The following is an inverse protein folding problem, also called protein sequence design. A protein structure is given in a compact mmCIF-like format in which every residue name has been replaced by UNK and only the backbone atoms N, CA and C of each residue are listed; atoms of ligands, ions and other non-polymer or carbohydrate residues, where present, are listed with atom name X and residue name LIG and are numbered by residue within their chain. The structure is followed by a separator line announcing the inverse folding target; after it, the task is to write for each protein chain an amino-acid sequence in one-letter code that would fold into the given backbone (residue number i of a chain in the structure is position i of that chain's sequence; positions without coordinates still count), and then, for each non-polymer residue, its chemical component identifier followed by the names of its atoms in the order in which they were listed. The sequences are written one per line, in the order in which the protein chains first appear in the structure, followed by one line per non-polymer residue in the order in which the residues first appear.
data_IF_901487697007
#
_entry.id   IF_901487697007
#
_cell.length_a   1.000
_cell.length_b   1.000
_cell.length_c   1.000
_cell.angle_alpha   90.00
_cell.angle_beta   90.00
_cell.angle_gamma   90.00
#
_symmetry.space_group_name_H-M   'P 1'
#
loop_
_entity.id
_entity.type
_entity.pdbx_description
1 polymer ?
#
# COMPACT_ATOMS: atom_id res chain seq x y z
N UNK A 1 13.80 -19.54 -0.95
CA UNK A 1 13.50 -18.21 -1.10
C UNK A 1 14.88 -17.66 -1.12
N UNK A 2 15.05 -16.51 -2.37
CA UNK A 2 16.14 -15.66 -2.83
C UNK A 2 15.51 -13.99 -2.26
N UNK A 3 16.30 -13.10 -1.14
CA UNK A 3 16.49 -11.52 -1.07
C UNK A 3 17.16 -11.31 -1.58
N UNK A 4 16.60 -10.04 -2.38
CA UNK A 4 17.94 -9.22 -2.09
C UNK A 4 18.61 -8.49 -1.34
N UNK A 5 20.49 -8.35 -1.35
CA UNK A 5 21.18 -8.02 0.01
C UNK A 5 20.50 -6.27 0.32
N UNK A 6 20.09 -6.38 1.42
CA UNK A 6 20.12 -5.37 2.28
C UNK A 6 18.28 -4.54 2.33
N UNK A 7 17.80 -5.92 1.72
CA UNK A 7 16.20 -5.50 1.51
C UNK A 7 15.44 -5.44 2.61
N UNK A 8 15.70 -5.74 3.69
CA UNK A 8 15.06 -5.59 4.65
C UNK A 8 15.64 -4.47 5.95
N UNK A 9 16.32 -3.57 5.53
CA UNK A 9 17.11 -2.77 6.16
C UNK A 9 16.36 -1.49 6.64
N UNK A 10 15.37 -0.70 5.48
CA UNK A 10 14.25 0.15 5.93
C UNK A 10 13.46 -0.55 6.64
N UNK A 11 12.98 -1.67 7.36
CA UNK A 11 12.27 -1.96 8.23
C UNK A 11 12.89 -2.90 9.43
N UNK A 12 13.76 -2.99 9.75
CA UNK A 12 14.54 -3.28 11.21
C UNK A 12 15.01 -5.08 10.56
N UNK A 13 15.20 -5.45 9.24
CA UNK A 13 15.66 -6.80 9.03
C UNK A 13 16.91 -6.67 8.00
N UNK A 14 17.98 -7.27 9.29
CA UNK A 14 19.56 -7.26 8.56
C UNK A 14 19.09 -8.45 6.92
N UNK A 15 20.42 -8.91 6.55
CA UNK A 15 20.48 -9.81 6.44
C UNK A 15 20.49 -11.19 6.47
N UNK A 16 21.42 -10.73 8.12
CA UNK A 16 21.77 -11.99 8.89
C UNK A 16 20.08 -12.69 9.15
N UNK A 17 19.20 -11.62 9.52
CA UNK A 17 17.85 -12.30 9.73
C UNK A 17 17.23 -13.45 8.77
N UNK A 18 17.08 -12.86 7.58
CA UNK A 18 16.53 -13.61 6.20
C UNK A 18 17.59 -14.88 6.58
N UNK A 19 18.98 -14.91 6.44
CA UNK A 19 20.12 -15.92 6.64
C UNK A 19 19.28 -16.92 7.40
N UNK A 20 18.97 -16.58 8.70
CA UNK A 20 18.94 -17.11 9.85
C UNK A 20 17.36 -17.51 9.48
N UNK A 21 16.51 -17.64 9.07
CA UNK A 21 15.11 -18.42 8.42
C UNK A 21 15.32 -18.95 7.25
N UNK A 22 16.53 -18.95 6.77
CA UNK A 22 16.63 -20.16 5.38
C UNK A 22 16.74 -19.18 4.11
N UNK A 23 16.70 -17.82 4.10
CA UNK A 23 16.76 -17.06 2.67
C UNK A 23 18.32 -17.88 1.93
N UNK A 24 18.59 -17.09 0.72
CA UNK A 24 19.84 -17.51 0.20
C UNK A 24 19.81 -15.70 -0.40
N UNK A 25 20.74 -14.83 0.44
CA UNK A 25 21.02 -13.74 -0.04
C UNK A 25 21.68 -13.40 -1.44
N UNK A 26 20.96 -12.71 -2.49
CA UNK A 26 21.43 -12.38 -3.89
C UNK A 26 22.19 -10.83 -3.75
N UNK A 27 23.35 -10.40 -4.61
CA UNK A 27 23.66 -9.19 -4.51
C UNK A 27 22.91 -8.13 -5.51
N UNK A 28 22.52 -8.62 -6.04
CA UNK A 28 21.81 -7.53 -6.81
C UNK A 28 19.91 -7.87 -7.43
N UNK A 29 19.07 -7.15 -7.46
CA UNK A 29 17.77 -7.39 -7.99
C UNK A 29 17.89 -8.37 -9.46
N UNK A 30 19.03 -8.21 -10.29
CA UNK A 30 18.72 -8.77 -11.62
C UNK A 30 18.92 -10.18 -11.30
N UNK A 31 19.88 -10.83 -10.46
CA UNK A 31 20.13 -11.70 -9.96
C UNK A 31 18.30 -12.73 -9.29
N UNK A 32 17.79 -11.47 -8.45
CA UNK A 32 16.97 -11.93 -7.48
C UNK A 32 15.77 -12.58 -9.26
N UNK A 33 15.34 -11.91 -10.17
CA UNK A 33 14.71 -11.82 -10.85
C UNK A 33 14.71 -13.10 -11.92
N UNK A 34 16.33 -13.20 -12.29
CA UNK A 34 16.71 -14.04 -13.08
C UNK A 34 16.57 -15.59 -12.07
N UNK A 35 16.58 -16.08 -10.98
CA UNK A 35 16.31 -17.10 -10.23
C UNK A 35 15.46 -17.27 -9.76
N UNK A 36 14.72 -16.65 -9.75
CA UNK A 36 12.91 -16.33 -9.17
C UNK A 36 12.35 -17.37 -9.80
N UNK A 37 10.98 -18.23 -9.76
CA UNK A 37 10.18 -18.54 -10.72
C UNK A 37 8.74 -17.64 -10.34
N UNK A 38 8.83 -16.92 -9.04
CA UNK A 38 7.97 -15.84 -8.30
C UNK A 38 8.67 -14.81 -7.69
N UNK A 39 8.10 -13.96 -8.11
CA UNK A 39 8.72 -12.29 -6.94
C UNK A 39 7.53 -11.96 -6.78
N UNK A 40 7.44 -11.79 -5.24
CA UNK A 40 6.65 -11.11 -4.42
C UNK A 40 7.47 -9.23 -4.11
N UNK A 41 6.90 -8.40 -4.44
CA UNK A 41 6.93 -6.93 -3.97
C UNK A 41 6.04 -6.31 -3.32
N UNK A 42 6.44 -5.30 -2.57
CA UNK A 42 5.39 -4.31 -1.96
C UNK A 42 4.97 -3.18 -2.93
N UNK A 43 5.67 -2.79 -3.78
CA UNK A 43 5.45 -1.49 -4.85
C UNK A 43 5.25 -1.92 -6.38
N UNK A 44 4.57 -1.70 -7.45
CA UNK A 44 4.64 -2.15 -8.54
C UNK A 44 6.47 -1.75 -8.89
N UNK A 45 7.02 -2.96 -10.19
CA UNK A 45 7.79 -2.42 -10.48
C UNK A 45 8.29 -1.41 -11.69
N UNK A 46 9.41 -0.92 -11.30
CA UNK A 46 9.97 0.14 -12.40
C UNK A 46 10.07 -0.08 -13.48
N UNK A 47 10.55 0.70 -14.68
CA UNK A 47 10.77 0.40 -15.93
C UNK A 47 12.09 -0.60 -16.07
N UNK A 48 12.94 -0.53 -15.32
CA UNK A 48 14.23 -1.10 -14.99
C UNK A 48 14.05 -2.66 -14.63
N UNK A 49 12.90 -2.74 -13.85
CA UNK A 49 12.63 -4.13 -12.93
C UNK A 49 11.68 -4.92 -13.82
N UNK A 50 10.83 -3.92 -14.83
CA UNK A 50 9.72 -4.64 -15.83
C UNK A 50 10.54 -5.03 -16.93
N UNK A 51 11.66 -4.74 -17.36
CA UNK A 51 12.55 -5.32 -18.22
C UNK A 51 13.23 -6.32 -17.77
N UNK A 52 13.45 -6.86 -16.70
CA UNK A 52 13.75 -7.92 -16.21
C UNK A 52 12.75 -9.36 -15.82
N UNK A 53 11.31 -8.96 -16.30
CA UNK A 53 10.51 -9.93 -16.06
C UNK A 53 10.71 -10.72 -17.42
N UNK A 54 10.17 -12.06 -17.30
CA UNK A 54 9.99 -13.10 -18.32
C UNK A 54 9.07 -13.70 -18.58
N UNK A 55 8.65 -14.26 -19.66
CA UNK A 55 7.81 -15.27 -19.67
C UNK A 55 7.38 -16.57 -18.64
N UNK A 56 6.53 -17.02 -18.48
CA UNK A 56 6.31 -17.89 -17.51
C UNK A 56 6.87 -17.62 -15.94
N UNK A 57 7.20 -16.25 -15.57
CA UNK A 57 7.52 -15.89 -14.40
C UNK A 57 5.96 -15.59 -13.04
N UNK A 58 5.76 -15.17 -12.37
CA UNK A 58 5.02 -15.15 -11.02
C UNK A 58 5.55 -13.70 -10.87
N UNK A 59 4.18 -11.96 -10.95
CA UNK A 59 4.65 -10.80 -10.14
C UNK A 59 3.63 -11.45 -8.88
N UNK A 60 3.63 -11.02 -8.04
CA UNK A 60 2.71 -10.90 -6.66
C UNK A 60 2.80 -9.71 -6.14
N UNK A 61 2.02 -8.18 -6.61
CA UNK A 61 2.51 -7.05 -5.53
C UNK A 61 1.44 -5.93 -5.76
N UNK A 62 1.58 -4.61 -5.50
CA UNK A 62 0.54 -3.93 -5.86
C UNK A 62 1.02 -2.97 -7.39
N UNK A 63 -0.22 -2.98 -8.07
CA UNK A 63 0.37 -2.73 -9.37
C UNK A 63 -0.12 -1.34 -9.64
N UNK A 64 -1.75 -1.00 -9.34
CA UNK A 64 -1.89 -0.12 -9.64
C UNK A 64 -1.91 0.29 -11.43
N UNK A 65 -2.61 -0.56 -12.30
CA UNK A 65 -2.55 -0.53 -13.72
C UNK A 65 -3.42 0.51 -14.38
N UNK A 66 -4.56 0.96 -13.39
CA UNK A 66 -5.47 2.24 -14.63
C UNK A 66 -5.17 2.98 -14.92
N UNK A 67 -4.09 3.89 -13.73
CA UNK A 67 -3.28 5.25 -14.26
C UNK A 67 -2.54 5.08 -15.28
N UNK A 68 -1.71 3.85 -15.04
CA UNK A 68 -0.36 3.96 -16.21
C UNK A 68 -0.24 2.65 -17.34
N UNK A 69 -0.43 3.15 -18.24
CA UNK A 69 -0.79 2.39 -19.26
C UNK A 69 0.62 1.88 -19.76
N UNK A 70 1.58 2.42 -19.55
CA UNK A 70 3.01 2.24 -20.37
C UNK A 70 3.51 1.38 -19.13
N UNK A 71 3.19 1.16 -18.02
CA UNK A 71 3.32 -0.37 -16.85
C UNK A 71 2.92 -1.29 -17.79
N UNK A 72 1.66 -1.85 -18.05
CA UNK A 72 0.56 -1.98 -18.39
C UNK A 72 0.51 -2.73 -19.86
N UNK A 73 1.24 -2.32 -20.70
CA UNK A 73 2.11 -2.62 -21.85
C UNK A 73 3.66 -3.53 -21.56
N UNK A 74 4.02 -2.92 -20.72
CA UNK A 74 5.38 -3.98 -20.70
C UNK A 74 5.15 -4.95 -19.67
N UNK A 75 4.01 -5.23 -19.01
CA UNK A 75 3.46 -6.47 -18.59
C UNK A 75 3.08 -7.35 -19.04
N UNK A 76 2.34 -6.76 -20.61
CA UNK A 76 1.75 -7.51 -21.01
C UNK A 76 2.74 -8.33 -22.30
N UNK A 77 3.97 -7.26 -22.37
CA UNK A 77 5.23 -7.63 -23.14
C UNK A 77 5.81 -8.76 -22.80
N UNK A 78 5.86 -8.55 -21.44
CA UNK A 78 6.65 -9.92 -20.55
C UNK A 78 6.22 -11.18 -20.42
N UNK A 79 4.97 -11.44 -21.38
CA UNK A 79 4.02 -12.46 -20.79
C UNK A 79 4.22 -13.27 -19.00
N UNK A 80 4.35 -12.30 -18.43
CA UNK A 80 4.45 -12.57 -16.69
C UNK A 80 3.02 -12.93 -16.39
N UNK A 81 3.05 -13.68 -15.60
CA UNK A 81 1.78 -14.16 -15.31
C UNK A 81 1.75 -13.03 -13.42
N UNK A 82 0.86 -11.98 -13.81
CA UNK A 82 0.96 -10.72 -13.04
C UNK A 82 -0.25 -10.58 -11.98
N UNK A 83 -0.02 -10.60 -10.60
CA UNK A 83 -1.55 -10.80 -9.83
C UNK A 83 -1.42 -9.74 -8.81
N UNK A 84 -1.87 -8.37 -9.37
CA UNK A 84 -2.27 -7.48 -8.65
C UNK A 84 -2.82 -7.22 -6.80
N UNK A 85 -1.75 -7.20 -5.74
CA UNK A 85 -2.69 -7.03 -4.36
C UNK A 85 -4.38 -6.77 -3.95
N UNK A 86 -4.08 -5.22 -5.16
CA UNK A 86 -5.73 -4.66 -4.42
C UNK A 86 -6.60 -4.89 -5.71
N UNK A 87 -6.57 -6.10 -6.12
CA UNK A 87 -7.62 -6.59 -7.36
C UNK A 87 -7.83 -8.07 -6.46
N UNK A 88 -6.85 -8.52 -5.50
CA UNK A 88 -7.07 -10.23 -4.74
C UNK A 88 -8.57 -9.45 -3.96
N UNK A 89 -9.42 -10.30 -4.59
CA UNK A 89 -10.80 -10.15 -3.67
C UNK A 89 -11.37 -11.69 -3.05
N UNK A 90 -11.63 -11.49 -1.62
CA UNK A 90 -12.11 -13.02 -1.18
C UNK A 90 -13.93 -13.10 -1.47
N UNK A 91 -14.72 -14.43 -0.94
CA UNK A 91 -15.70 -14.69 -1.30
C UNK A 91 -16.83 -13.77 -1.20
N UNK A 92 -17.05 -12.83 -0.57
CA UNK A 92 -17.73 -11.32 0.19
C UNK A 92 -16.75 -9.82 -0.44
N UNK A 93 -16.49 -10.15 -1.77
CA UNK A 93 -16.21 -9.27 -2.27
C UNK A 93 -14.91 -8.23 -1.52
N UNK A 94 -14.62 -8.19 -0.49
CA UNK A 94 -13.72 -7.58 0.08
C UNK A 94 -12.37 -7.66 -0.35
N UNK A 95 -11.64 -6.77 0.02
CA UNK A 95 -10.07 -6.67 -0.23
C UNK A 95 -9.13 -6.89 0.71
N UNK A 96 -8.71 -8.22 1.26
CA UNK A 96 -8.18 -8.46 2.30
C UNK A 96 -6.47 -7.84 2.39
N UNK A 97 -5.99 -8.06 1.17
CA UNK A 97 -4.46 -7.66 1.34
C UNK A 97 -4.24 -5.42 1.17
N UNK A 98 -5.18 -5.26 0.61
CA UNK A 98 -5.87 -3.85 0.81
C UNK A 98 -5.84 -2.93 2.22
N UNK A 99 -7.00 -4.05 2.93
CA UNK A 99 -7.48 -3.49 4.46
C UNK A 99 -6.17 -3.12 5.08
N UNK A 100 -5.40 -4.23 5.43
CA UNK A 100 -4.06 -3.17 6.72
C UNK A 100 -3.39 -1.99 6.34
N UNK A 101 -3.22 -2.12 5.04
CA UNK A 101 -2.53 -0.43 4.94
C UNK A 101 -3.71 0.78 4.72
N UNK A 102 -4.92 0.58 4.53
CA UNK A 102 -6.24 1.31 4.71
C UNK A 102 -6.26 1.74 6.35
N UNK A 103 -6.06 0.63 7.17
CA UNK A 103 -6.01 0.82 8.33
C UNK A 103 -4.64 1.67 9.13
N UNK A 104 -3.77 1.74 8.54
CA UNK A 104 -2.55 2.66 8.66
C UNK A 104 -2.29 4.00 8.41
N UNK A 105 -3.10 3.84 7.28
CA UNK A 105 -3.32 5.46 6.58
C UNK A 105 -4.25 6.14 7.17
N UNK A 106 -5.56 5.68 7.86
CA UNK A 106 -6.23 6.08 8.25
C UNK A 106 -6.10 6.40 9.74
N UNK A 107 -5.25 5.97 10.84
CA UNK A 107 -4.35 6.68 11.88
C UNK A 107 -3.74 7.70 11.54
N UNK A 108 -2.93 7.18 10.06
CA UNK A 108 -1.41 8.27 10.18
C UNK A 108 -2.06 9.49 9.48
N UNK A 109 -3.36 9.83 9.18
CA UNK A 109 -3.96 10.96 8.72
C UNK A 109 -3.78 11.96 9.60
N UNK A 110 -4.39 11.27 10.60
CA UNK A 110 -4.75 11.89 11.75
C UNK A 110 -3.83 12.91 12.53
N UNK A 111 -2.95 11.91 12.57
CA UNK A 111 -1.06 12.65 13.32
C UNK A 111 -0.43 13.21 11.70
N UNK A 112 -0.41 13.17 10.86
CA UNK A 112 -0.17 13.80 9.44
C UNK A 112 -0.63 15.12 9.46
N UNK A 113 -2.02 14.94 10.10
CA UNK A 113 -3.11 16.07 9.98
C UNK A 113 -2.65 17.20 11.20
N UNK A 114 -2.43 16.51 12.32
CA UNK A 114 -2.00 17.39 13.37
C UNK A 114 -0.91 18.10 13.34
N UNK A 115 0.03 17.40 13.10
CA UNK A 115 1.06 17.53 11.80
C UNK A 115 0.91 18.87 11.23
N UNK A 116 0.48 18.75 9.59
CA UNK A 116 0.17 20.20 9.14
C UNK A 116 -0.22 21.11 10.05
N UNK A 117 -0.81 21.07 10.42
CA UNK A 117 -1.39 22.36 11.30
C UNK A 117 -0.80 22.89 12.30
N UNK A 118 0.26 22.58 12.59
CA UNK A 118 1.51 23.39 13.24
C UNK A 118 1.96 24.76 12.44
N UNK A 119 2.18 26.01 13.30
CA UNK A 119 2.06 27.28 12.47
C UNK A 119 3.77 27.01 11.84
N UNK A 120 4.57 26.54 12.91
CA UNK A 120 5.97 26.21 12.39
C UNK A 120 6.14 25.14 10.97
N UNK A 121 5.16 24.66 10.74
CA UNK A 121 5.02 23.94 9.15
C UNK A 121 4.06 25.23 8.22
N UNK A 122 3.79 26.10 8.14
CA UNK A 122 2.63 27.17 8.14
C UNK A 122 1.50 26.73 7.65
N UNK A 123 1.12 25.82 8.59
CA UNK A 123 -0.13 25.36 9.12
C UNK A 123 -0.86 26.78 9.90
N UNK A 124 -2.34 26.62 10.11
CA UNK A 124 -3.07 27.54 10.83
C UNK A 124 -2.86 27.99 12.66
N UNK A 125 -1.72 26.89 12.94
CA UNK A 125 -1.21 27.03 14.65
C UNK A 125 -2.45 26.84 15.23
N UNK A 126 -3.17 25.58 14.98
CA UNK A 126 -4.47 24.69 15.67
C UNK A 126 -3.79 23.77 16.30
N UNK A 127 -4.59 23.55 17.41
CA UNK A 127 -4.12 22.20 18.25
C UNK A 127 -5.78 21.61 17.86
N UNK A 128 -4.88 20.31 17.14
CA UNK A 128 -5.89 19.44 16.91
C UNK A 128 -7.47 19.39 18.08
N UNK A 129 -6.82 19.28 19.66
CA UNK A 129 -8.26 18.22 20.32
C UNK A 129 -8.20 19.67 21.26
N UNK A 130 -7.79 21.17 20.75
CA UNK A 130 -7.76 22.03 21.64
C UNK A 130 -7.49 22.02 22.95
N UNK A 131 -7.72 23.18 24.31
CA UNK A 131 -7.73 22.72 25.53
C UNK A 131 -8.90 23.50 26.28
N UNK A 132 -9.20 23.18 27.24
CA UNK A 132 -10.33 23.70 27.87
C UNK A 132 -10.38 25.25 28.01
N UNK A 133 -11.28 25.65 27.39
CA UNK A 133 -11.66 27.37 27.23
C UNK A 133 -11.78 27.72 25.68
N UNK A 134 -10.76 26.78 24.53
CA UNK A 134 -10.26 26.92 23.45
C UNK A 134 -10.83 26.08 22.81
N UNK A 135 -11.41 26.10 21.76
CA UNK A 135 -12.48 25.09 20.26
C UNK A 135 -11.18 24.44 20.09
N UNK A 136 -11.24 23.03 19.70
CA UNK A 136 -10.80 22.24 18.82
C UNK A 136 -10.92 22.05 17.63
N UNK A 137 -10.17 21.49 16.80
CA UNK A 137 -10.10 21.75 15.31
C UNK A 137 -11.47 21.15 14.52
N UNK A 138 -12.03 21.40 13.74
CA UNK A 138 -13.02 20.82 12.91
C UNK A 138 -12.31 20.09 11.94
N UNK A 139 -12.69 18.73 12.09
CA UNK A 139 -11.93 17.64 10.88
C UNK A 139 -13.33 17.35 10.17
N UNK A 140 -13.02 17.48 9.03
CA UNK A 140 -13.95 16.88 8.09
C UNK A 140 -13.67 15.21 7.64
N UNK A 141 -14.33 14.34 7.46
CA UNK A 141 -13.38 13.30 6.80
C UNK A 141 -14.95 12.78 5.70
N UNK A 142 -14.40 12.53 4.81
CA UNK A 142 -14.57 12.65 3.31
C UNK A 142 -14.51 10.81 3.43
N UNK A 143 -14.57 9.92 3.91
CA UNK A 143 -14.80 8.75 3.72
C UNK A 143 -15.13 7.47 4.74
N UNK A 144 -16.20 6.74 4.82
CA UNK A 144 -16.16 5.82 5.80
C UNK A 144 -16.02 4.05 5.49
N UNK A 145 -15.19 3.61 4.69
CA UNK A 145 -14.81 2.66 4.18
C UNK A 145 -13.64 1.79 5.43
N UNK A 146 -12.93 1.03 5.38
CA UNK A 146 -11.88 0.78 6.37
C UNK A 146 -10.88 1.55 6.76
N UNK A 147 -10.96 2.21 6.33
CA UNK A 147 -10.02 3.57 6.74
C UNK A 147 -10.85 4.39 7.74
N UNK A 148 -12.04 4.17 7.63
CA UNK A 148 -12.84 5.22 8.73
C UNK A 148 -12.91 4.68 10.50
N UNK A 149 -13.16 3.75 10.72
CA UNK A 149 -13.40 2.97 12.08
C UNK A 149 -12.43 3.10 12.19
N UNK A 150 -12.17 4.52 13.05
CA UNK A 150 -11.60 4.80 14.16
C UNK A 150 -12.35 4.39 15.30
N UNK A 151 -12.64 2.93 15.88
CA UNK A 151 -13.06 2.27 17.11
C UNK A 151 -12.28 3.07 18.22
N UNK A 152 -12.95 3.94 18.80
CA UNK A 152 -12.51 4.93 20.20
C UNK A 152 -12.18 3.83 21.34
N UNK A 153 -11.13 3.18 21.46
CA UNK A 153 -10.40 2.97 22.41
C UNK A 153 -9.48 4.26 23.18
N UNK A 154 -10.23 5.24 23.36
CA UNK A 154 -9.48 6.41 23.80
C UNK A 154 -10.22 6.66 25.41
N UNK A 155 -9.58 7.28 26.57
CA UNK A 155 -10.42 7.27 27.65
C UNK A 155 -11.09 8.63 27.44
N UNK A 156 -12.16 8.08 28.25
CA UNK A 156 -13.35 9.37 28.03
C UNK A 156 -13.19 10.66 28.54
N UNK A 157 -12.21 11.23 27.63
CA UNK A 157 -12.38 12.66 27.28
C UNK A 157 -12.22 13.57 26.44
N UNK A 158 -13.00 12.88 25.06
CA UNK A 158 -12.93 13.75 23.79
C UNK A 158 -14.64 13.52 23.42
N UNK A 159 -15.25 14.43 24.12
CA UNK A 159 -17.10 14.30 23.93
C UNK A 159 -17.45 14.51 22.45
N UNK A 160 -16.93 15.28 21.78
CA UNK A 160 -17.08 15.90 20.63
C UNK A 160 -16.12 16.06 19.28
N UNK A 161 -16.55 15.25 18.54
CA UNK A 161 -15.62 14.77 16.62
C UNK A 161 -17.08 14.76 16.37
N UNK A 162 -17.68 15.35 15.66
CA UNK A 162 -19.00 15.82 14.88
C UNK A 162 -19.01 14.24 14.14
N UNK A 163 -19.71 13.35 13.75
CA UNK A 163 -19.68 12.47 12.42
C UNK A 163 -20.52 12.69 11.50
N UNK A 164 -19.63 12.89 10.52
CA UNK A 164 -20.10 13.39 9.36
C UNK A 164 -19.48 12.06 8.32
N UNK A 165 -20.49 10.99 7.78
CA UNK A 165 -20.34 10.03 7.21
C UNK A 165 -19.99 10.22 5.50
N UNK A 166 -19.64 9.78 4.64
CA UNK A 166 -19.62 9.39 3.17
C UNK A 166 -18.06 9.10 3.11
N UNK A 167 -17.73 8.17 2.43
CA UNK A 167 -16.99 7.41 1.21
C UNK A 167 -15.82 6.40 1.18
N UNK A 168 -16.55 5.23 0.50
CA UNK A 168 -15.16 4.35 -0.16
C UNK A 168 -13.73 4.97 -0.85
N UNK A 169 -12.75 4.39 -0.53
CA UNK A 169 -11.28 4.62 -1.00
C UNK A 169 -10.65 5.43 -0.31
N UNK A 170 -9.68 5.11 -0.33
CA UNK A 170 -8.23 5.93 -0.12
C UNK A 170 -7.86 7.00 -1.02
N UNK A 171 -8.32 7.73 -1.28
CA UNK A 171 -7.74 8.93 -1.77
C UNK A 171 -7.36 9.98 -0.49
N UNK A 172 -6.40 10.76 -0.45
CA UNK A 172 -6.14 12.04 0.46
C UNK A 172 -6.76 13.11 -0.74
N UNK A 173 -8.02 13.59 -0.65
CA UNK A 173 -8.47 14.42 -1.33
C UNK A 173 -8.37 15.94 -0.55
N UNK A 174 -7.83 16.80 -0.70
CA UNK A 174 -8.38 18.41 -0.61
C UNK A 174 -8.74 18.34 -1.60
N UNK A 175 -9.92 18.76 -2.22
CA UNK A 175 -10.60 18.97 -3.55
C UNK A 175 -10.48 19.82 -4.25
N UNK A 176 -9.87 19.46 -5.33
CA UNK A 176 -10.22 19.89 -6.87
C UNK A 176 -10.91 19.06 -7.95
N UNK A 177 -12.16 19.65 -8.79
CA UNK A 177 -12.93 18.75 -9.34
C UNK A 177 -12.29 17.89 -10.71
N UNK A 178 -13.25 16.82 -10.69
CA UNK A 178 -13.66 16.12 -11.59
C UNK A 178 -12.89 14.40 -12.18
N UNK A 179 -13.63 13.47 -12.03
CA UNK A 179 -13.46 11.97 -13.04
C UNK A 179 -13.24 11.03 -12.12
N UNK A 180 -14.38 10.02 -12.62
CA UNK A 180 -13.97 8.47 -12.20
C UNK A 180 -14.26 7.24 -13.23
N UNK A 181 -13.82 6.55 -13.62
CA UNK A 181 -14.20 5.24 -14.39
C UNK A 181 -13.70 4.03 -13.55
N UNK A 182 -14.69 2.37 -13.79
CA UNK A 182 -13.69 1.07 -13.48
C UNK A 182 -14.34 0.26 -14.68
N UNK A 183 -12.76 -0.73 -14.64
CA UNK A 183 -13.44 -2.07 -15.12
C UNK A 183 -12.65 -3.11 -14.42
N UNK A 184 -13.26 -4.47 -14.69
CA UNK A 184 -12.45 -5.68 -14.09
C UNK A 184 -11.85 -6.49 -15.45
N UNK A 185 -11.26 -7.24 -14.65
CA UNK A 185 -10.42 -8.42 -15.57
C UNK A 185 -10.40 -9.97 -14.62
N UNK A 186 -10.27 -10.94 -15.33
CA UNK A 186 -10.82 -12.57 -14.84
C UNK A 186 -9.57 -12.70 -14.62
N UNK A 187 -9.24 -13.85 -13.69
CA UNK A 187 -7.86 -14.84 -13.65
C UNK A 187 -8.39 -16.15 -14.32
N UNK A 188 -7.49 -16.77 -14.68
CA UNK A 188 -7.47 -18.52 -15.05
C UNK A 188 -7.44 -19.65 -13.79
N UNK A 189 -8.22 -20.75 -13.43
CA UNK A 189 -7.18 -21.50 -12.99
C UNK A 189 -6.35 -22.79 -13.26
N UNK A 190 -5.07 -22.69 -12.59
CA UNK A 190 -4.07 -23.42 -12.08
C UNK A 190 -2.81 -23.41 -12.15
N UNK A 191 -2.03 -23.16 -11.02
CA UNK A 191 -0.57 -23.28 -11.03
C UNK A 191 -0.19 -23.97 -9.45
N UNK A 192 0.81 -24.47 -9.49
CA UNK A 192 1.64 -25.12 -8.44
C UNK A 192 3.16 -24.10 -8.39
N UNK A 193 3.00 -23.70 -7.08
CA UNK A 193 4.65 -22.85 -7.26
C UNK A 193 5.00 -23.61 -6.24
N UNK A 194 6.74 -23.65 -6.48
CA UNK A 194 7.76 -24.36 -5.56
C UNK A 194 8.47 -23.02 -5.00
N UNK A 195 8.64 -21.96 -5.10
CA UNK A 195 9.66 -20.92 -4.80
C UNK A 195 9.14 -19.50 -4.84
N UNK A 196 8.87 -18.65 -3.21
CA UNK A 196 8.54 -17.14 -3.27
C UNK A 196 9.69 -16.73 -2.72
N UNK A 197 9.68 -14.96 -3.26
CA UNK A 197 10.83 -14.37 -2.64
C UNK A 197 10.31 -12.97 -2.78
N UNK A 198 11.00 -12.27 -1.76
CA UNK A 198 10.37 -11.00 -1.37
C UNK A 198 11.70 -9.77 -2.00
N UNK A 199 11.37 -8.77 -2.25
CA UNK A 199 12.26 -7.50 -2.33
C UNK A 199 11.77 -6.07 -1.91
N UNK A 200 12.74 -5.09 -1.56
CA UNK A 200 12.59 -4.01 -0.86
C UNK A 200 11.77 -2.57 -1.73
N UNK A 201 11.37 -1.87 -1.32
CA UNK A 201 10.72 -0.43 -1.65
C UNK A 201 11.89 0.59 -2.28
N UNK A 202 12.44 0.40 -3.49
CA UNK A 202 13.13 1.50 -3.86
C UNK A 202 12.23 3.22 -4.13
#
# INVERSE_FOLDING_TARGET
MYVETQAGEGIGFSDQDYLAAGAQILPTAEAVFAESDMIVKVKEPQAVERAMLREGQLLFTYLHLAPDPEQTHDLINSKAVCIAYETVTDEAGRLPLLAPMSEVAGRMSIQAGAFALEKSRGGRGMLLAGVPGVEPANVVIIGGGVVGPMQPKWPSGFERMWWCWIVTSIHFVVWMRNSVVRYSVCIPPKMRLKNMCWMPIL
#
